data_IF_893779453742
#
_entry.id   IF_893779453742
#
_cell.length_a   1.000
_cell.length_b   1.000
_cell.length_c   1.000
_cell.angle_alpha   90.00
_cell.angle_beta   90.00
_cell.angle_gamma   90.00
#
_symmetry.space_group_name_H-M   'P 1'
#
loop_
_entity.id
_entity.type
_entity.pdbx_description
1 polymer ?
#
# COMPACT_ATOMS: atom_id res chain seq x y z
N UNK A 1 -9.68 9.73 19.07
CA UNK A 1 -9.94 8.24 18.96
C UNK A 1 -8.30 7.83 18.21
N UNK A 2 -7.67 6.28 18.40
CA UNK A 2 -6.56 6.28 18.27
C UNK A 2 -7.10 5.18 16.52
N UNK A 3 -6.32 5.13 15.97
CA UNK A 3 -6.62 4.23 14.63
C UNK A 3 -6.33 3.32 15.52
N UNK A 4 -7.13 2.02 15.07
CA UNK A 4 -6.71 0.79 15.00
C UNK A 4 -5.98 0.08 13.91
N UNK A 5 -4.76 -0.67 14.39
CA UNK A 5 -3.62 -1.43 13.60
C UNK A 5 -4.83 -2.05 12.51
N UNK A 6 -4.49 -2.48 11.28
CA UNK A 6 -5.39 -3.09 10.32
C UNK A 6 -4.08 -3.61 9.37
N UNK A 7 -4.49 -4.85 9.39
CA UNK A 7 -4.31 -5.70 8.55
C UNK A 7 -4.02 -5.58 6.97
N UNK A 8 -3.40 -5.25 6.10
CA UNK A 8 -3.92 -5.01 4.86
C UNK A 8 -4.10 -6.40 4.13
N UNK A 9 -5.39 -6.85 3.80
CA UNK A 9 -5.86 -7.63 2.79
C UNK A 9 -4.96 -7.63 1.70
N UNK A 10 -5.42 -8.55 0.48
CA UNK A 10 -4.93 -7.92 -0.97
C UNK A 10 -5.76 -7.52 -1.59
N UNK A 11 -7.16 -6.92 -1.46
CA UNK A 11 -7.59 -5.84 -1.77
C UNK A 11 -7.44 -4.42 -1.35
N UNK A 12 -7.13 -4.41 -0.21
CA UNK A 12 -6.39 -3.82 -0.10
C UNK A 12 -5.10 -3.17 -0.58
N UNK A 13 -4.03 -3.94 -0.73
CA UNK A 13 -3.04 -3.56 -2.10
C UNK A 13 -3.62 -3.28 -2.88
N UNK A 14 -4.73 -3.87 -3.87
CA UNK A 14 -5.07 -3.43 -4.95
C UNK A 14 -5.52 -2.31 -4.93
N UNK A 15 -6.31 -1.77 -4.13
CA UNK A 15 -6.48 -0.38 -4.03
C UNK A 15 -5.62 0.62 -3.68
N UNK A 16 -4.43 -0.13 -3.41
CA UNK A 16 -3.17 0.90 -2.87
C UNK A 16 -2.68 1.25 -4.65
N UNK A 17 -2.45 0.24 -5.42
CA UNK A 17 -1.90 0.30 -6.48
C UNK A 17 -2.65 1.09 -7.39
N UNK A 18 -3.84 0.99 -7.44
CA UNK A 18 -4.81 1.82 -8.13
C UNK A 18 -4.57 3.54 -8.12
N UNK A 19 -4.48 3.92 -6.52
CA UNK A 19 -4.18 5.28 -5.83
C UNK A 19 -2.45 5.17 -6.52
N UNK A 20 -1.92 4.57 -6.53
CA UNK A 20 -0.23 5.14 -6.35
C UNK A 20 -0.28 4.87 -7.90
N UNK A 21 -1.01 4.51 -8.88
CA UNK A 21 -1.29 4.57 -10.72
C UNK A 21 -1.64 5.91 -10.81
N UNK A 22 -2.89 7.04 -10.06
CA UNK A 22 -3.43 7.92 -10.30
C UNK A 22 -2.14 8.94 -9.79
N UNK A 23 -1.47 8.54 -9.10
CA UNK A 23 -0.61 9.65 -8.73
C UNK A 23 -0.34 10.44 -7.32
N UNK A 24 -1.53 9.63 -6.52
CA UNK A 24 -2.03 9.64 -5.15
C UNK A 24 -0.46 9.70 -4.73
N UNK A 25 -0.43 10.93 -3.03
CA UNK A 25 0.40 10.51 -2.28
C UNK A 25 0.32 9.45 -1.11
N UNK A 26 1.05 9.45 -0.88
CA UNK A 26 1.02 7.77 0.04
C UNK A 26 0.22 8.38 1.45
N UNK A 27 0.24 9.77 2.00
CA UNK A 27 -0.90 10.14 2.70
C UNK A 27 -2.15 10.30 2.26
N UNK A 28 -2.49 10.37 1.04
CA UNK A 28 -3.26 10.39 0.39
C UNK A 28 -4.11 9.24 0.54
N UNK A 29 -3.52 8.51 0.38
CA UNK A 29 -3.36 6.54 0.32
C UNK A 29 -3.61 6.46 1.56
N UNK A 30 -2.77 6.93 2.72
CA UNK A 30 -3.53 6.28 4.02
C UNK A 30 -5.01 6.86 4.88
N UNK A 31 -5.14 7.85 4.11
CA UNK A 31 -6.57 8.45 4.38
C UNK A 31 -7.49 7.77 4.15
N UNK A 32 -7.08 7.26 2.39
CA UNK A 32 -8.49 6.86 1.82
C UNK A 32 -8.58 5.17 2.34
N UNK A 33 -7.40 4.69 2.78
CA UNK A 33 -7.62 3.15 3.15
C UNK A 33 -7.58 2.96 4.72
N UNK A 34 -7.65 4.42 5.32
CA UNK A 34 -7.57 4.06 6.91
C UNK A 34 -6.52 3.74 7.48
N UNK A 35 -5.28 3.24 6.98
CA UNK A 35 -4.01 2.80 7.09
C UNK A 35 -3.30 3.66 7.65
N UNK A 36 -2.11 3.46 8.56
CA UNK A 36 -1.51 4.43 9.67
C UNK A 36 -0.43 4.95 7.67
N UNK A 37 -0.26 5.84 8.09
CA UNK A 37 1.12 6.41 6.80
C UNK A 37 2.17 5.42 6.72
N UNK A 38 2.66 5.19 7.79
CA UNK A 38 4.12 4.74 7.86
C UNK A 38 3.70 3.26 7.29
N UNK A 39 2.81 2.68 7.26
CA UNK A 39 2.08 0.95 7.15
C UNK A 39 2.51 1.01 5.47
N UNK A 40 2.08 2.12 4.95
CA UNK A 40 1.52 2.44 3.47
C UNK A 40 2.72 3.13 2.85
N UNK A 41 3.83 3.52 3.42
CA UNK A 41 4.97 4.08 2.93
C UNK A 41 6.02 2.40 3.13
N UNK A 42 6.00 1.89 3.96
CA UNK A 42 6.51 0.49 4.15
C UNK A 42 5.93 -0.39 2.79
N UNK A 43 4.75 -0.27 2.72
CA UNK A 43 4.35 -1.41 1.76
C UNK A 43 4.52 -0.66 0.41
N UNK A 44 4.46 0.45 -0.16
CA UNK A 44 4.80 1.07 -1.45
C UNK A 44 6.13 0.86 -1.56
N UNK A 45 7.00 0.66 -0.34
CA UNK A 45 8.61 0.35 -0.75
C UNK A 45 8.64 -1.46 -0.98
N UNK A 46 7.82 -1.99 -0.43
CA UNK A 46 8.02 -3.36 -0.41
C UNK A 46 7.16 -4.21 -2.00
N UNK A 47 6.50 -3.71 -2.34
CA UNK A 47 5.70 -3.81 -3.16
C UNK A 47 6.64 -2.69 -5.02
N UNK A 48 7.24 -2.52 -4.93
CA UNK A 48 7.98 -1.61 -6.03
C UNK A 48 8.62 -2.63 -6.98
N UNK A 49 8.71 -1.97 -8.38
CA UNK A 49 8.91 -3.32 -9.34
C UNK A 49 10.23 -2.51 -9.96
N UNK A 50 10.58 -2.77 -10.79
CA UNK A 50 11.70 -2.24 -11.61
C UNK A 50 11.22 -0.85 -12.04
N UNK A 51 10.08 -0.05 -11.92
CA UNK A 51 10.10 1.18 -12.66
C UNK A 51 9.73 1.91 -11.92
N UNK A 52 9.75 1.28 -10.38
CA UNK A 52 9.63 2.09 -9.20
C UNK A 52 7.91 1.97 -9.13
N UNK A 53 7.12 1.54 -9.55
CA UNK A 53 5.83 1.31 -9.26
C UNK A 53 5.22 0.32 -8.58
N UNK A 54 3.99 0.39 -8.20
CA UNK A 54 3.48 -0.40 -6.40
C UNK A 54 2.73 -1.32 -7.31
N UNK A 55 2.91 -2.52 -7.21
CA UNK A 55 2.29 -3.86 -7.70
C UNK A 55 1.75 -4.70 -6.40
N UNK A 56 0.68 -4.76 -6.21
CA UNK A 56 -0.23 -5.50 -5.18
C UNK A 56 0.38 -6.98 -5.24
N UNK A 57 0.54 -7.34 -6.81
CA UNK A 57 1.03 -8.88 -6.71
C UNK A 57 2.45 -9.29 -5.87
N UNK A 58 3.54 -7.75 -6.49
CA UNK A 58 4.78 -8.34 -5.55
C UNK A 58 4.37 -8.10 -4.07
N UNK A 59 3.86 -7.19 -3.69
CA UNK A 59 3.69 -6.73 -1.81
C UNK A 59 3.43 -8.35 -1.43
N UNK A 60 2.24 -8.82 -2.30
CA UNK A 60 1.62 -10.28 -1.47
C UNK A 60 2.47 -11.06 -1.77
N UNK A 61 3.59 -11.33 -2.79
CA UNK A 61 4.50 -12.31 -2.80
C UNK A 61 5.68 -12.03 -1.95
N UNK A 62 5.93 -11.01 -1.63
CA UNK A 62 6.92 -10.66 -0.55
C UNK A 62 6.52 -11.33 0.81
N UNK A 63 5.38 -11.79 1.15
CA UNK A 63 5.25 -11.75 2.11
C UNK A 63 5.27 -13.20 2.58
N UNK A 64 5.57 -14.13 1.23
CA UNK A 64 5.40 -14.98 1.33
C UNK A 64 6.73 -15.88 1.10
N UNK A 65 7.70 -14.80 0.93
CA UNK A 65 9.02 -15.17 0.32
C UNK A 65 10.25 -15.50 1.46
#
# INVERSE_FOLDING_TARGET
MRKAYKKLTYADRQEIEQMSESGEKPKAIADATGVCFQTIYRELQRGKDKDGKYKAEIAQQSLFA
#
